data_IF_174897955220
#
_entry.id   IF_174897955220
#
_cell.length_a   1.000
_cell.length_b   1.000
_cell.length_c   1.000
_cell.angle_alpha   90.00
_cell.angle_beta   90.00
_cell.angle_gamma   90.00
#
_symmetry.space_group_name_H-M   'P 1'
#
loop_
_entity.id
_entity.type
_entity.pdbx_description
1 polymer ?
#
# COMPACT_ATOMS: atom_id res chain seq x y z
N UNK A 1 -7.17 52.73 -7.71
CA UNK A 1 -7.41 51.99 -8.23
C UNK A 1 -6.23 50.78 -8.04
N UNK A 2 -5.07 50.90 -8.13
CA UNK A 2 -4.31 49.73 -7.82
C UNK A 2 -4.39 49.05 -6.45
N UNK A 3 -4.50 49.92 -5.44
CA UNK A 3 -4.80 49.66 -3.92
C UNK A 3 -6.18 48.40 -4.40
N UNK A 4 -7.30 49.22 -4.64
CA UNK A 4 -8.10 48.33 -4.43
C UNK A 4 -8.33 46.70 -5.29
N UNK A 5 -7.56 47.29 -6.74
CA UNK A 5 -7.09 45.59 -7.14
C UNK A 5 -6.36 45.20 -6.15
N UNK A 6 -5.68 44.83 -5.51
CA UNK A 6 -4.30 44.43 -4.68
C UNK A 6 -5.22 43.83 -3.25
N UNK A 7 -6.13 44.42 -2.96
CA UNK A 7 -7.16 43.74 -1.71
C UNK A 7 -8.18 43.02 -2.51
N UNK A 8 -8.24 43.05 -3.73
CA UNK A 8 -9.26 42.15 -4.49
C UNK A 8 -8.62 40.66 -4.38
N UNK A 9 -7.40 41.10 -5.03
CA UNK A 9 -6.78 40.07 -4.91
C UNK A 9 -6.25 39.20 -3.47
N UNK A 10 -6.02 39.58 -2.68
CA UNK A 10 -6.16 39.05 -1.61
C UNK A 10 -7.17 38.25 -0.45
N UNK A 11 -8.32 38.58 -1.32
CA UNK A 11 -9.63 37.93 -0.62
C UNK A 11 -9.80 36.84 -1.91
N UNK A 12 -9.56 36.51 -3.24
CA UNK A 12 -9.76 35.57 -3.73
C UNK A 12 -8.76 34.09 -3.85
N UNK A 13 -7.25 34.72 -3.09
CA UNK A 13 -6.82 33.54 -2.30
C UNK A 13 -7.13 32.88 -0.86
N UNK A 14 -7.75 33.52 -0.27
CA UNK A 14 -8.19 33.03 0.89
C UNK A 14 -8.75 32.28 1.16
N UNK A 15 -10.12 32.07 -0.48
CA UNK A 15 -10.81 31.16 -0.94
C UNK A 15 -10.37 29.61 -1.61
N UNK A 16 -8.94 29.82 -1.16
CA UNK A 16 -8.61 28.14 -1.55
C UNK A 16 -8.88 27.43 -0.88
N UNK A 17 -9.47 26.55 -1.14
CA UNK A 17 -9.95 24.87 -0.58
C UNK A 17 -8.94 24.40 -0.68
N UNK A 18 -7.62 24.63 0.20
CA UNK A 18 -6.83 23.16 0.48
C UNK A 18 -7.63 21.91 -0.21
N UNK A 19 -7.21 20.90 -0.67
CA UNK A 19 -7.65 19.91 -0.99
C UNK A 19 -7.18 19.56 0.91
N UNK A 20 -8.64 18.49 0.94
CA UNK A 20 -8.63 17.94 2.44
C UNK A 20 -7.27 17.66 2.90
N UNK A 21 -7.20 18.22 4.22
CA UNK A 21 -5.69 17.73 4.76
C UNK A 21 -5.58 16.76 5.48
N UNK A 22 -4.47 15.96 5.68
CA UNK A 22 -4.32 15.12 5.97
C UNK A 22 -4.23 15.15 7.68
N UNK A 23 -4.70 14.45 8.88
CA UNK A 23 -4.44 14.59 9.85
C UNK A 23 -4.49 13.12 10.40
N UNK A 24 -2.97 13.62 11.27
CA UNK A 24 -2.70 11.94 11.35
C UNK A 24 -3.53 11.14 12.66
N UNK A 25 -3.69 10.29 12.38
CA UNK A 25 -4.35 9.35 13.22
C UNK A 25 -3.96 7.98 14.03
N UNK A 26 -3.11 7.54 13.41
CA UNK A 26 -1.93 6.49 14.04
C UNK A 26 -1.62 5.16 13.52
N UNK A 27 -0.42 4.85 13.90
CA UNK A 27 0.56 3.87 12.99
C UNK A 27 -0.21 2.56 13.48
N UNK A 28 0.00 1.60 12.60
CA UNK A 28 -0.93 0.17 12.25
C UNK A 28 0.41 -0.69 11.98
N UNK A 29 0.59 -1.50 12.75
CA UNK A 29 1.58 -2.86 12.01
C UNK A 29 0.46 -4.07 12.02
N UNK A 30 0.71 -4.27 10.90
CA UNK A 30 -0.25 -5.71 10.52
C UNK A 30 -0.03 -6.82 10.41
N UNK A 31 -0.04 -8.03 10.99
CA UNK A 31 0.51 -9.43 10.43
C UNK A 31 -0.08 -9.98 9.14
N UNK A 32 0.97 -10.93 8.98
CA UNK A 32 0.12 -12.44 8.22
C UNK A 32 -0.79 -12.64 8.42
N UNK A 33 -1.04 -12.97 10.03
CA UNK A 33 -1.40 -14.10 10.82
C UNK A 33 -3.42 -13.19 10.66
N UNK A 34 -3.32 -11.78 10.06
CA UNK A 34 -4.81 -11.44 10.36
C UNK A 34 -4.99 -11.39 9.68
N UNK A 35 -6.47 -11.73 9.37
CA UNK A 35 -7.72 -11.16 8.21
C UNK A 35 -7.09 -9.79 7.31
N UNK A 36 -7.57 -9.84 6.21
CA UNK A 36 -7.67 -9.07 5.27
C UNK A 36 -8.22 -7.91 5.69
N UNK A 37 -7.23 -6.55 5.68
CA UNK A 37 -7.53 -4.97 6.85
C UNK A 37 -8.36 -4.51 5.18
N UNK A 38 -9.60 -3.36 5.71
CA UNK A 38 -10.34 -2.48 4.62
C UNK A 38 -9.54 -0.87 5.34
N UNK A 39 -8.98 -0.24 4.02
CA UNK A 39 -8.95 1.21 4.63
C UNK A 39 -10.12 2.13 5.02
N UNK A 40 -11.04 2.41 6.06
CA UNK A 40 -12.15 2.98 6.45
C UNK A 40 -12.17 3.80 5.48
N UNK A 41 -13.69 4.24 5.29
CA UNK A 41 -13.71 5.30 4.82
C UNK A 41 -13.91 6.65 5.67
N UNK A 42 -13.50 7.73 5.01
CA UNK A 42 -12.62 9.07 5.08
C UNK A 42 -11.64 8.95 5.71
N UNK A 43 -10.92 7.71 5.70
CA UNK A 43 -9.31 7.51 6.22
C UNK A 43 -8.66 7.49 4.95
N UNK A 44 -7.64 7.93 5.13
CA UNK A 44 -6.25 6.99 4.05
C UNK A 44 -4.79 6.54 4.48
N UNK A 45 -4.28 5.00 4.02
CA UNK A 45 -2.93 4.79 5.16
C UNK A 45 -1.84 5.00 3.90
N UNK A 46 -0.78 5.27 4.38
CA UNK A 46 0.37 4.93 3.99
C UNK A 46 0.97 4.27 4.41
N UNK A 47 1.44 3.12 3.36
CA UNK A 47 2.45 1.54 3.73
C UNK A 47 3.56 2.26 3.68
N UNK A 48 4.22 2.10 4.79
CA UNK A 48 5.81 2.46 5.02
C UNK A 48 6.68 1.28 4.93
N UNK A 49 6.10 -0.14 5.37
CA UNK A 49 7.40 -0.99 5.32
C UNK A 49 6.40 -2.33 4.95
N UNK A 50 6.99 -3.43 4.30
CA UNK A 50 5.89 -4.58 3.75
C UNK A 50 8.04 -5.14 4.47
N UNK A 51 7.72 -6.29 5.80
CA UNK A 51 8.65 -6.92 6.47
C UNK A 51 8.40 -8.38 6.24
N UNK A 52 9.23 -9.23 5.98
CA UNK A 52 9.32 -10.81 5.70
C UNK A 52 10.17 -11.46 6.77
N UNK A 53 10.47 -12.34 6.76
CA UNK A 53 11.70 -13.48 7.66
C UNK A 53 13.05 -13.30 6.76
N UNK A 54 14.31 -13.50 7.69
CA UNK A 54 15.79 -13.30 7.09
C UNK A 54 16.02 -13.83 5.88
N UNK A 55 15.20 -14.52 4.96
CA UNK A 55 15.42 -14.81 3.90
C UNK A 55 14.86 -14.55 2.77
N UNK A 56 15.76 -12.94 2.31
CA UNK A 56 15.48 -12.44 1.07
C UNK A 56 16.29 -13.01 -0.06
N UNK A 57 15.89 -14.85 0.21
CA UNK A 57 16.98 -15.53 -0.05
C UNK A 57 16.37 -16.33 -1.86
N UNK A 58 16.36 -15.60 -3.09
CA UNK A 58 16.20 -15.71 -4.34
C UNK A 58 16.48 -17.07 -4.68
N UNK A 59 14.87 -18.09 -4.74
CA UNK A 59 14.75 -19.09 -5.81
C UNK A 59 13.72 -18.44 -6.74
N UNK A 60 14.28 -18.30 -8.05
CA UNK A 60 13.13 -18.80 -9.17
C UNK A 60 12.45 -19.98 -9.24
N UNK A 61 11.04 -20.12 -8.93
CA UNK A 61 10.37 -20.90 -8.85
C UNK A 61 9.61 -20.70 -10.06
N UNK A 62 10.33 -21.53 -11.13
CA UNK A 62 9.79 -21.24 -12.97
C UNK A 62 8.90 -22.13 -12.65
N UNK A 63 7.74 -22.63 -11.33
CA UNK A 63 7.07 -24.04 -11.40
C UNK A 63 5.49 -23.06 -11.91
N UNK A 64 4.89 -23.85 -13.10
CA UNK A 64 3.80 -23.82 -13.80
C UNK A 64 2.48 -24.31 -12.94
N UNK A 65 2.50 -24.38 -11.68
CA UNK A 65 1.40 -24.74 -10.83
C UNK A 65 1.32 -23.93 -10.21
N UNK A 66 -0.55 -23.59 -10.43
CA UNK A 66 -1.71 -22.98 -10.04
C UNK A 66 -1.24 -22.66 -7.96
N UNK A 67 -0.57 -21.69 -7.37
CA UNK A 67 -0.35 -21.76 -6.13
C UNK A 67 -1.22 -20.98 -5.56
N UNK A 68 -2.08 -20.72 -4.71
CA UNK A 68 -3.29 -20.08 -4.32
C UNK A 68 -2.61 -19.56 -2.91
N UNK A 69 -2.00 -18.83 -3.58
CA UNK A 69 -0.66 -17.36 -2.00
C UNK A 69 -1.80 -16.42 -1.12
N UNK A 70 -3.06 -16.05 -2.20
CA UNK A 70 -3.90 -15.44 -1.82
C UNK A 70 -5.09 -15.24 -1.35
N UNK A 71 -5.24 -16.87 -0.95
CA UNK A 71 -6.63 -17.59 -0.50
C UNK A 71 -7.77 -16.58 -0.06
N UNK A 72 -6.82 -16.02 1.52
CA UNK A 72 -7.90 -15.19 2.20
C UNK A 72 -8.69 -13.67 1.21
N UNK A 73 -7.94 -13.71 0.01
CA UNK A 73 -9.01 -12.32 -0.92
C UNK A 73 -9.10 -13.21 -2.43
N UNK A 74 -9.27 -14.08 -2.39
CA UNK A 74 -9.96 -14.54 -3.58
C UNK A 74 -9.05 -14.16 -5.11
N UNK A 75 -7.36 -13.92 -4.92
CA UNK A 75 -6.96 -13.40 -5.52
C UNK A 75 -6.31 -14.84 -6.17
N UNK A 76 -6.20 -15.13 -7.81
CA UNK A 76 -6.12 -15.44 -8.78
C UNK A 76 -4.14 -15.67 -8.83
N UNK A 77 -3.85 -16.84 -8.18
CA UNK A 77 -2.14 -16.63 -8.06
C UNK A 77 -1.91 -16.33 -9.95
N UNK A 78 -1.03 -15.25 -10.59
CA UNK A 78 -0.65 -15.38 -11.36
C UNK A 78 0.79 -15.12 -11.70
N UNK A 79 1.71 -16.23 -12.08
CA UNK A 79 2.76 -16.67 -12.76
C UNK A 79 4.07 -15.50 -12.45
N UNK A 80 4.54 -14.95 -11.48
CA UNK A 80 5.67 -14.50 -11.16
C UNK A 80 6.03 -14.91 -9.63
N UNK A 81 7.00 -16.09 -9.41
CA UNK A 81 7.80 -16.28 -8.31
C UNK A 81 8.79 -15.85 -8.68
N UNK A 82 9.41 -14.80 -7.17
CA UNK A 82 10.40 -14.27 -6.77
C UNK A 82 9.77 -14.58 -5.61
N UNK A 83 11.06 -14.82 -4.63
CA UNK A 83 10.83 -15.14 -3.29
C UNK A 83 11.35 -13.56 -2.89
N UNK A 84 9.96 -13.06 -2.13
CA UNK A 84 10.02 -12.04 -1.56
C UNK A 84 9.05 -11.37 -0.71
N UNK A 85 8.80 -10.13 -0.40
CA UNK A 85 8.07 -9.33 0.24
C UNK A 85 6.68 -8.93 -0.47
N UNK A 86 5.47 -9.68 -0.29
CA UNK A 86 4.55 -9.59 -1.65
C UNK A 86 3.04 -9.24 -0.65
N UNK A 87 2.15 -8.43 -1.27
CA UNK A 87 0.65 -7.83 -1.14
C UNK A 87 0.19 -7.45 -2.14
N UNK A 88 -1.14 -8.13 -1.99
CA UNK A 88 -2.61 -7.63 -2.78
C UNK A 88 -2.83 -6.59 -2.33
N UNK A 89 -3.25 -5.45 -3.39
CA UNK A 89 -4.32 -4.52 -3.02
C UNK A 89 -5.59 -4.64 -3.86
N UNK A 90 -7.03 -4.66 -3.56
CA UNK A 90 -7.76 -4.96 -4.48
C UNK A 90 -7.55 -5.77 -5.47
N UNK A 91 -7.15 -7.46 -5.10
CA UNK A 91 -6.91 -8.24 -5.89
C UNK A 91 -6.29 -7.95 -7.05
N UNK A 92 -4.90 -6.94 -6.77
CA UNK A 92 -3.80 -6.45 -7.78
C UNK A 92 -2.20 -7.36 -6.95
N UNK A 93 -1.65 -8.35 -6.67
CA UNK A 93 -0.37 -9.00 -6.46
C UNK A 93 0.11 -7.49 -6.47
N UNK A 94 1.40 -6.90 -5.13
CA UNK A 94 2.38 -5.99 -5.68
C UNK A 94 3.44 -6.59 -4.98
N UNK A 95 4.89 -6.57 -5.59
CA UNK A 95 6.01 -7.00 -5.03
C UNK A 95 6.89 -5.69 -4.33
N UNK A 96 7.68 -6.32 -3.31
CA UNK A 96 8.67 -5.81 -3.00
C UNK A 96 10.07 -5.86 -2.84
N UNK A 97 10.98 -5.30 -2.71
CA UNK A 97 12.51 -5.71 -2.39
C UNK A 97 13.77 -5.57 -3.37
N UNK A 98 14.35 -6.50 -3.98
CA UNK A 98 15.51 -6.37 -4.72
C UNK A 98 14.47 -7.73 -6.03
N UNK A 99 15.14 -7.45 -6.67
CA UNK A 99 14.66 -8.61 -8.11
C UNK A 99 15.90 -9.15 -9.01
N UNK A 100 15.73 -10.04 -9.17
CA UNK A 100 16.99 -10.70 -9.80
C UNK A 100 17.51 -10.61 -11.24
N UNK A 101 16.26 -10.33 -11.70
CA UNK A 101 16.14 -9.87 -13.24
C UNK A 101 16.25 -8.73 -13.58
N UNK A 102 16.47 -7.65 -12.71
CA UNK A 102 16.08 -6.43 -12.66
C UNK A 102 15.06 -5.31 -13.52
N UNK A 103 14.47 -6.37 -12.78
CA UNK A 103 12.59 -5.52 -13.20
C UNK A 103 12.27 -4.79 -11.78
N UNK A 104 11.63 -3.50 -12.13
CA UNK A 104 12.01 -2.27 -10.48
C UNK A 104 10.73 -2.92 -10.33
N UNK A 105 10.67 -3.20 -8.55
CA UNK A 105 9.62 -3.63 -7.88
C UNK A 105 8.75 -2.45 -7.26
N UNK A 106 8.25 -2.78 -6.43
CA UNK A 106 7.16 -1.16 -6.40
C UNK A 106 8.03 -0.97 -4.84
N UNK A 107 8.26 0.22 -4.87
CA UNK A 107 8.98 1.55 -3.76
C UNK A 107 8.22 1.69 -2.81
N UNK A 108 8.35 2.08 -1.59
CA UNK A 108 7.72 2.49 -0.53
C UNK A 108 7.83 3.97 -0.09
N UNK A 109 7.22 4.45 0.37
CA UNK A 109 5.88 4.82 0.68
C UNK A 109 4.82 4.56 -0.12
N UNK A 110 3.33 3.58 -0.37
CA UNK A 110 2.54 4.00 -1.34
C UNK A 110 1.72 4.60 -0.61
N UNK A 111 0.46 4.80 -1.03
CA UNK A 111 -0.43 5.49 -0.66
C UNK A 111 -1.94 4.96 -1.34
N UNK A 112 -2.76 4.42 0.20
CA UNK A 112 -3.68 3.38 -0.30
C UNK A 112 -4.98 4.18 -0.03
N UNK A 113 -6.00 4.16 -0.54
CA UNK A 113 -7.47 5.04 -0.65
C UNK A 113 -8.51 4.19 -0.03
N UNK A 114 -9.49 5.17 0.76
CA UNK A 114 -10.77 4.13 1.20
C UNK A 114 -11.39 3.49 0.19
N UNK A 115 -11.95 2.31 0.84
CA UNK A 115 -12.25 1.12 0.74
C UNK A 115 -11.22 -0.19 0.04
N UNK A 116 -9.89 0.34 -0.34
CA UNK A 116 -9.10 -1.15 -0.41
C UNK A 116 -9.05 -1.72 0.24
N UNK A 117 -9.06 -3.08 0.26
CA UNK A 117 -8.67 -4.13 0.55
C UNK A 117 -6.99 -4.46 0.56
N UNK A 118 -6.18 -4.89 1.54
CA UNK A 118 -4.77 -5.22 1.51
C UNK A 118 -4.89 -6.71 2.51
N UNK A 119 -4.47 -7.45 1.75
CA UNK A 119 -4.21 -8.44 1.53
C UNK A 119 -3.00 -9.20 1.70
N UNK A 120 -2.41 -10.24 2.95
CA UNK A 120 -1.30 -10.63 3.28
C UNK A 120 -1.64 -12.04 2.51
N UNK A 121 -0.31 -12.69 1.82
CA UNK A 121 -0.53 -14.00 1.52
C UNK A 121 -0.19 -14.98 2.70
N UNK A 122 -0.78 -16.46 2.54
CA UNK A 122 -0.44 -17.32 3.59
C UNK A 122 0.20 -18.43 3.86
N UNK A 123 1.12 -18.38 2.78
CA UNK A 123 2.46 -19.38 2.45
C UNK A 123 3.38 -18.83 3.29
N UNK A 124 3.73 -19.30 4.57
CA UNK A 124 4.98 -18.93 5.15
C UNK A 124 6.59 -18.53 4.01
N UNK A 125 6.74 -19.31 2.74
CA UNK A 125 7.86 -19.28 2.33
C UNK A 125 8.23 -18.11 1.53
N UNK A 126 6.57 -17.64 0.78
CA UNK A 126 7.23 -16.89 -0.35
C UNK A 126 5.97 -15.31 0.16
N UNK A 127 5.87 -15.50 1.55
CA UNK A 127 4.90 -13.90 2.07
C UNK A 127 5.31 -13.28 2.95
N UNK A 128 5.02 -11.64 2.77
CA UNK A 128 5.07 -10.82 3.52
C UNK A 128 4.85 -11.53 5.25
N UNK A 129 5.63 -11.08 6.27
CA UNK A 129 5.07 -11.25 7.50
C UNK A 129 4.13 -10.12 8.02
N UNK A 130 4.21 -9.24 7.10
CA UNK A 130 3.22 -7.87 7.44
C UNK A 130 3.64 -6.58 7.32
N UNK A 131 2.99 -5.65 7.18
CA UNK A 131 3.33 -4.44 6.32
C UNK A 131 3.28 -3.55 7.89
N UNK A 132 3.56 -2.24 7.91
CA UNK A 132 3.33 -1.21 8.41
C UNK A 132 2.50 -0.23 7.79
N UNK A 133 1.74 0.60 8.23
CA UNK A 133 1.51 1.70 7.93
C UNK A 133 0.83 2.80 8.30
N UNK A 134 1.15 3.81 8.13
CA UNK A 134 0.24 5.05 8.57
C UNK A 134 -0.81 5.59 8.71
N UNK A 135 -2.28 5.76 9.23
CA UNK A 135 -3.54 6.24 9.10
C UNK A 135 -3.63 7.95 8.95
N UNK A 136 -4.29 8.32 8.47
CA UNK A 136 -4.55 9.39 8.40
C UNK A 136 -5.92 9.77 8.17
N UNK A 137 -6.88 10.98 8.86
CA UNK A 137 -8.15 11.50 8.08
C UNK A 137 -8.29 11.75 7.35
N UNK A 138 -8.92 11.92 6.90
CA UNK A 138 -9.75 12.96 5.40
C UNK A 138 -10.21 13.88 5.90
N UNK A 139 -10.18 15.80 6.17
CA UNK A 139 -10.72 16.31 6.95
C UNK A 139 -10.83 17.51 5.50
N UNK A 140 -12.10 17.64 5.74
CA UNK A 140 -12.60 18.78 4.47
C UNK A 140 -11.58 19.87 4.55
#
# INVERSE_FOLDING_TARGET
MKHFISFFFFIAISSTWAQGNLQFNQVKIISNTDAPQTVPVGKVWKIESVFANDQDVYAASTSAANQSFFTACGVPSAWYFYYGRYLAINNIPISFGVHSSGEQMTQLPIWVPAGSTICTCTSSSFCARGYSAIEFNIVP
#
